data_IF_064144803621
#
_entry.id   IF_064144803621
#
_cell.length_a   1.000
_cell.length_b   1.000
_cell.length_c   1.000
_cell.angle_alpha   90.00
_cell.angle_beta   90.00
_cell.angle_gamma   90.00
#
_symmetry.space_group_name_H-M   'P 1'
#
loop_
_entity.id
_entity.type
_entity.pdbx_description
1 polymer ?
#
# COMPACT_ATOMS: atom_id res chain seq x y z
N UNK A 1 -27.22 25.20 37.82
CA UNK A 1 -28.29 24.21 36.97
C UNK A 1 -28.28 23.84 35.78
N UNK A 2 -29.05 24.75 35.02
CA UNK A 2 -28.58 24.57 33.42
C UNK A 2 -27.11 24.74 32.70
N UNK A 3 -26.03 25.11 32.96
CA UNK A 3 -24.80 24.87 32.40
C UNK A 3 -24.24 23.51 33.15
N UNK A 4 -24.89 22.85 34.42
CA UNK A 4 -24.44 21.53 34.45
C UNK A 4 -25.17 20.59 34.01
N UNK A 5 -26.40 20.91 33.38
CA UNK A 5 -27.27 19.64 32.87
C UNK A 5 -26.64 19.68 31.57
N UNK A 6 -26.28 21.03 31.02
CA UNK A 6 -25.83 21.24 29.61
C UNK A 6 -24.49 20.51 29.43
N UNK A 7 -23.40 20.74 30.20
CA UNK A 7 -22.52 19.72 30.11
C UNK A 7 -22.65 18.55 30.46
N UNK A 8 -23.54 17.80 31.61
CA UNK A 8 -23.46 16.50 31.48
C UNK A 8 -24.18 15.90 30.05
N UNK A 9 -24.87 16.66 29.85
CA UNK A 9 -25.31 15.92 28.11
C UNK A 9 -24.58 15.88 26.74
N UNK A 10 -23.62 17.00 27.09
CA UNK A 10 -22.11 17.16 26.15
C UNK A 10 -21.49 15.74 26.68
N UNK A 11 -21.27 15.38 27.79
CA UNK A 11 -20.43 14.46 28.23
C UNK A 11 -20.49 12.90 27.82
N UNK A 12 -22.41 12.84 28.32
CA UNK A 12 -23.04 11.88 27.80
C UNK A 12 -23.14 11.42 25.94
N UNK A 13 -23.09 13.06 25.27
CA UNK A 13 -22.57 13.09 24.09
C UNK A 13 -21.90 12.06 23.46
N UNK A 14 -20.79 13.12 23.92
CA UNK A 14 -19.34 12.14 23.28
C UNK A 14 -18.71 10.86 24.01
N UNK A 15 -19.47 10.59 25.47
CA UNK A 15 -19.17 9.32 25.59
C UNK A 15 -20.03 8.10 25.03
N UNK A 16 -20.94 8.48 23.95
CA UNK A 16 -21.89 7.25 23.31
C UNK A 16 -21.22 7.44 22.11
N UNK A 17 -20.70 8.70 21.49
CA UNK A 17 -20.05 8.74 20.30
C UNK A 17 -18.63 7.99 20.21
N UNK A 18 -17.99 8.09 21.36
CA UNK A 18 -16.88 7.70 21.45
C UNK A 18 -17.04 5.52 21.95
N UNK A 19 -18.29 5.30 22.34
CA UNK A 19 -18.39 3.93 22.51
C UNK A 19 -18.98 3.32 21.18
N UNK A 20 -19.64 4.16 20.59
CA UNK A 20 -20.41 3.58 19.24
C UNK A 20 -18.70 3.69 18.40
N UNK A 21 -17.36 4.53 18.23
CA UNK A 21 -16.84 4.57 17.53
C UNK A 21 -15.79 3.37 18.13
N UNK A 22 -15.51 2.98 19.15
CA UNK A 22 -14.93 1.39 19.49
C UNK A 22 -15.58 0.46 19.24
N UNK A 23 -16.95 0.73 19.15
CA UNK A 23 -17.92 -0.88 18.90
C UNK A 23 -17.60 -0.98 17.70
N UNK A 24 -17.47 0.19 16.36
CA UNK A 24 -17.54 0.17 15.05
C UNK A 24 -15.96 -0.15 14.72
N UNK A 25 -15.43 0.13 15.49
CA UNK A 25 -13.57 -0.06 14.91
C UNK A 25 -13.62 -1.21 14.69
N UNK A 26 -12.96 -1.54 13.66
CA UNK A 26 -12.73 -3.11 14.06
C UNK A 26 -11.34 -3.31 14.57
N UNK A 27 -11.45 -4.77 14.73
CA UNK A 27 -9.88 -5.22 15.54
C UNK A 27 -9.67 -6.28 15.19
N UNK A 28 -8.08 -6.01 14.62
CA UNK A 28 -7.35 -7.07 14.42
C UNK A 28 -6.88 -8.40 14.99
N UNK A 29 -7.12 -9.30 15.07
CA UNK A 29 -7.02 -10.69 15.94
C UNK A 29 -5.15 -10.61 15.16
N UNK A 30 -4.92 -10.53 17.02
CA UNK A 30 -3.69 -11.32 16.68
C UNK A 30 -3.25 -12.59 16.13
N UNK A 31 -2.46 -13.33 15.48
CA UNK A 31 -2.42 -14.54 14.61
C UNK A 31 -1.99 -15.21 15.82
N UNK A 32 -2.27 -16.60 16.05
CA UNK A 32 -1.71 -17.40 16.39
C UNK A 32 -0.23 -18.27 16.22
N UNK A 33 0.41 -18.77 17.00
CA UNK A 33 1.96 -18.84 16.62
C UNK A 33 1.97 -20.05 15.48
N UNK A 34 0.85 -20.58 14.86
CA UNK A 34 0.60 -21.04 13.75
C UNK A 34 1.35 -20.16 13.05
N UNK A 35 0.90 -18.96 12.80
CA UNK A 35 0.61 -17.81 11.79
C UNK A 35 2.54 -17.24 11.42
N UNK A 36 3.13 -17.79 12.18
CA UNK A 36 4.59 -16.91 12.38
C UNK A 36 5.53 -18.19 11.63
N UNK A 37 4.79 -18.93 10.40
CA UNK A 37 5.75 -20.29 10.13
C UNK A 37 5.38 -19.73 8.85
N UNK A 38 6.33 -20.56 8.21
CA UNK A 38 6.62 -20.54 6.27
C UNK A 38 7.04 -21.85 5.96
N UNK A 39 5.98 -22.31 4.53
CA UNK A 39 7.11 -23.27 3.93
C UNK A 39 7.61 -22.52 2.40
N UNK A 40 8.72 -23.32 2.31
CA UNK A 40 9.36 -22.87 1.29
C UNK A 40 9.14 -23.84 -0.38
N UNK A 41 9.18 -23.35 -0.88
CA UNK A 41 8.82 -24.33 -2.55
C UNK A 41 10.02 -25.11 -2.81
N UNK A 42 11.42 -24.53 -2.20
CA UNK A 42 12.56 -25.19 -2.32
C UNK A 42 12.35 -26.77 -0.83
N UNK A 43 11.75 -26.30 0.21
CA UNK A 43 11.74 -27.79 0.83
C UNK A 43 9.88 -27.51 1.47
N UNK A 44 8.90 -27.60 0.39
CA UNK A 44 7.53 -27.91 0.85
C UNK A 44 7.03 -28.19 1.89
N UNK A 45 8.01 -29.20 2.74
CA UNK A 45 7.46 -30.30 3.81
C UNK A 45 7.89 -29.70 5.11
N UNK A 46 8.63 -28.76 5.06
CA UNK A 46 9.30 -27.94 6.58
C UNK A 46 8.78 -27.08 6.94
N UNK A 47 8.56 -26.55 7.79
CA UNK A 47 8.57 -25.30 8.36
C UNK A 47 9.40 -24.46 8.80
N UNK A 48 9.49 -23.27 9.00
CA UNK A 48 10.57 -22.10 9.46
C UNK A 48 9.67 -21.30 9.50
N UNK A 49 10.35 -20.84 10.91
CA UNK A 49 10.17 -19.42 11.71
C UNK A 49 9.64 -18.35 10.72
N UNK A 50 8.87 -17.13 10.72
CA UNK A 50 9.01 -16.33 10.16
C UNK A 50 10.18 -15.01 10.61
N UNK A 51 10.75 -14.37 9.90
CA UNK A 51 12.02 -13.50 10.60
C UNK A 51 10.94 -11.92 11.17
N UNK A 52 11.50 -11.86 12.63
CA UNK A 52 11.10 -11.06 13.27
C UNK A 52 10.60 -9.72 12.49
N UNK A 53 10.05 -8.19 12.36
CA UNK A 53 9.61 -7.45 11.37
C UNK A 53 11.22 -6.70 11.61
N UNK A 54 12.00 -6.63 12.68
CA UNK A 54 13.30 -5.48 13.05
C UNK A 54 14.50 -6.29 12.58
N UNK A 55 14.09 -7.93 11.35
CA UNK A 55 15.03 -8.45 11.02
C UNK A 55 15.84 -7.54 9.36
N UNK A 56 16.99 -7.48 9.32
CA UNK A 56 17.58 -6.91 8.29
C UNK A 56 17.26 -7.30 6.94
N UNK A 57 17.37 -6.88 5.53
CA UNK A 57 16.99 -7.15 4.81
C UNK A 57 17.64 -8.20 4.09
N UNK A 58 17.22 -9.33 3.44
CA UNK A 58 18.43 -10.39 2.95
C UNK A 58 17.97 -10.77 1.42
N UNK A 59 16.58 -9.66 1.16
CA UNK A 59 16.75 -9.73 -0.56
C UNK A 59 16.64 -7.81 -1.21
N UNK A 60 16.54 -7.72 -2.31
CA UNK A 60 16.17 -6.61 -2.90
C UNK A 60 14.84 -6.20 -3.21
N UNK A 61 13.78 -7.16 -3.21
CA UNK A 61 12.25 -7.13 -3.53
C UNK A 61 11.98 -8.27 -2.63
N UNK A 62 11.04 -8.01 -2.01
CA UNK A 62 9.88 -8.95 -1.57
C UNK A 62 8.56 -8.40 -2.62
N UNK A 63 7.50 -9.67 -3.06
CA UNK A 63 6.39 -9.44 -3.37
C UNK A 63 5.47 -10.40 -2.73
N UNK A 64 5.02 -9.69 -2.08
CA UNK A 64 3.58 -9.85 -1.02
C UNK A 64 2.52 -9.81 -1.86
N UNK A 65 2.26 -11.57 -1.87
CA UNK A 65 1.04 -11.75 -2.40
C UNK A 65 0.03 -12.29 -1.57
N UNK A 66 -1.39 -11.16 -0.98
CA UNK A 66 -2.25 -11.76 -0.36
C UNK A 66 -3.23 -12.97 -1.18
N UNK A 67 -3.61 -14.14 -0.40
CA UNK A 67 -4.09 -15.05 -1.54
C UNK A 67 -5.22 -15.32 -0.86
N UNK A 68 -6.98 -16.32 -1.07
CA UNK A 68 -7.92 -16.61 -0.65
C UNK A 68 -8.58 -17.51 -1.41
N UNK A 69 -8.48 -18.54 -1.62
CA UNK A 69 -9.01 -19.14 -2.80
C UNK A 69 -8.96 -18.78 -4.16
N UNK A 70 -7.51 -18.83 -3.95
CA UNK A 70 -7.10 -18.20 -5.74
C UNK A 70 -5.89 -19.04 -6.41
N UNK A 71 -6.48 -21.04 -5.96
CA UNK A 71 -5.58 -21.63 -6.99
C UNK A 71 -5.54 -21.60 -8.51
N UNK A 72 -6.97 -21.19 -9.18
CA UNK A 72 -7.07 -20.94 -10.44
C UNK A 72 -6.18 -20.08 -10.83
N UNK A 73 -6.19 -18.83 -10.01
CA UNK A 73 -5.79 -17.64 -10.60
C UNK A 73 -3.81 -16.85 -10.14
N UNK A 74 -3.51 -18.13 -8.89
CA UNK A 74 -2.20 -17.45 -8.71
C UNK A 74 -0.93 -18.09 -10.10
N UNK A 75 -1.60 -19.22 -10.37
CA UNK A 75 -0.29 -19.29 -11.43
C UNK A 75 -0.03 -18.58 -12.47
N UNK A 76 -0.95 -18.33 -13.32
CA UNK A 76 -0.81 -17.14 -14.58
C UNK A 76 -0.15 -16.02 -13.71
N UNK A 77 -0.40 -15.79 -13.16
CA UNK A 77 -0.12 -14.36 -12.10
C UNK A 77 1.32 -14.61 -11.34
N UNK A 78 1.81 -15.85 -11.47
CA UNK A 78 3.31 -15.83 -10.52
C UNK A 78 4.12 -16.54 -12.21
N UNK A 79 3.58 -16.80 -13.58
CA UNK A 79 3.93 -17.19 -14.85
C UNK A 79 4.63 -15.72 -15.14
N UNK A 80 3.36 -14.61 -15.37
CA UNK A 80 3.81 -13.46 -15.95
C UNK A 80 4.89 -12.89 -14.62
N UNK A 81 4.75 -12.67 -13.30
CA UNK A 81 5.23 -12.28 -12.75
C UNK A 81 7.15 -12.41 -12.80
N UNK A 82 7.52 -14.21 -12.97
CA UNK A 82 8.40 -14.63 -12.91
C UNK A 82 9.21 -14.21 -14.25
N UNK A 83 8.51 -14.00 -15.40
CA UNK A 83 8.92 -13.78 -17.02
C UNK A 83 9.53 -12.34 -16.62
N UNK A 84 8.82 -11.62 -15.67
CA UNK A 84 9.33 -10.17 -15.69
C UNK A 84 10.74 -10.15 -14.75
N UNK A 85 10.52 -10.41 -13.83
CA UNK A 85 11.46 -10.71 -12.72
C UNK A 85 13.08 -11.22 -13.21
N UNK A 86 12.70 -12.23 -13.88
CA UNK A 86 14.07 -12.77 -14.55
C UNK A 86 14.48 -12.41 -15.74
N UNK A 87 13.70 -11.27 -16.08
CA UNK A 87 14.51 -10.50 -17.54
C UNK A 87 15.45 -10.04 -16.97
N UNK A 88 16.72 -9.91 -18.59
CA UNK A 88 17.75 -9.10 -18.04
C UNK A 88 17.84 -7.68 -17.96
N UNK A 89 18.74 -7.35 -17.45
CA UNK A 89 18.95 -5.95 -17.14
C UNK A 89 17.73 -5.07 -15.78
N UNK A 90 17.16 -5.76 -15.11
CA UNK A 90 16.64 -5.86 -13.81
C UNK A 90 17.56 -4.52 -12.88
N UNK A 91 16.60 -4.16 -11.73
CA UNK A 91 17.47 -3.53 -10.97
C UNK A 91 17.56 -4.21 -9.45
N UNK A 92 16.84 -5.75 -9.82
CA UNK A 92 17.25 -6.50 -8.30
C UNK A 92 17.89 -7.40 -8.67
N UNK A 93 18.77 -8.42 -7.33
CA UNK A 93 19.32 -9.64 -7.84
C UNK A 93 18.51 -10.57 -7.32
N UNK A 94 17.89 -10.20 -6.01
CA UNK A 94 17.19 -11.16 -5.30
C UNK A 94 16.11 -10.87 -5.14
N UNK A 95 14.95 -11.72 -5.08
CA UNK A 95 13.18 -11.23 -5.07
C UNK A 95 12.63 -12.88 -4.37
N UNK A 96 12.31 -12.35 -3.54
CA UNK A 96 11.08 -13.49 -2.71
C UNK A 96 9.94 -13.19 -3.04
N UNK A 97 8.99 -14.43 -3.38
CA UNK A 97 7.85 -14.09 -3.76
C UNK A 97 7.02 -14.69 -2.35
N UNK A 98 6.48 -13.72 -1.78
CA UNK A 98 5.84 -14.17 -0.07
C UNK A 98 4.34 -14.29 -0.39
N UNK A 99 3.18 -15.98 -0.33
CA UNK A 99 2.31 -16.12 -0.90
C UNK A 99 1.68 -15.78 0.62
N UNK A 100 0.79 -15.54 1.24
CA UNK A 100 -0.10 -15.17 2.45
C UNK A 100 -1.91 -15.79 1.81
N UNK A 101 -1.43 -17.13 2.37
CA UNK A 101 -2.80 -17.69 2.27
C UNK A 101 -3.47 -17.42 2.92
N UNK A 102 -4.47 -16.78 2.80
CA UNK A 102 -5.69 -15.90 4.36
C UNK A 102 -6.64 -17.25 4.74
N UNK A 103 -5.85 -18.21 4.88
CA UNK A 103 -7.17 -19.30 5.39
C UNK A 103 -8.11 -20.04 4.52
N UNK A 104 -7.67 -20.29 2.84
CA UNK A 104 -7.96 -20.71 2.16
C UNK A 104 -8.58 -22.41 2.15
N UNK A 105 -9.64 -22.88 1.89
CA UNK A 105 -10.59 -23.63 1.75
C UNK A 105 -9.95 -24.86 0.30
N UNK A 106 -9.00 -24.21 -0.46
CA UNK A 106 -9.10 -24.77 -1.64
C UNK A 106 -7.33 -25.14 -1.82
N UNK A 107 -6.72 -25.48 -3.06
CA UNK A 107 -5.44 -25.98 -3.00
C UNK A 107 -4.65 -24.27 -2.63
N UNK A 108 -4.68 -23.51 -2.75
CA UNK A 108 -3.72 -22.41 -3.00
C UNK A 108 -2.82 -22.33 -2.59
N UNK A 109 -2.14 -21.89 -1.32
CA UNK A 109 -1.32 -23.12 -0.78
C UNK A 109 -0.19 -24.20 -1.64
N UNK A 110 -0.57 -25.06 -1.89
CA UNK A 110 0.16 -26.41 -2.58
C UNK A 110 0.42 -25.92 -3.76
N UNK A 111 -0.40 -24.99 -4.90
CA UNK A 111 -0.04 -24.68 -6.33
C UNK A 111 1.08 -23.97 -5.94
N UNK A 112 1.32 -22.82 -4.43
CA UNK A 112 2.15 -21.98 -4.66
C UNK A 112 3.33 -22.74 -4.22
N UNK A 113 3.43 -23.57 -3.27
CA UNK A 113 4.17 -24.44 -3.06
C UNK A 113 5.23 -25.13 -4.38
N UNK A 114 3.96 -25.82 -4.98
CA UNK A 114 4.74 -26.29 -6.25
C UNK A 114 4.97 -25.97 -7.62
N UNK A 115 4.80 -24.55 -7.35
CA UNK A 115 5.11 -23.39 -8.42
C UNK A 115 6.46 -23.56 -9.09
N UNK A 116 6.83 -24.36 -10.12
CA UNK A 116 8.30 -23.82 -10.51
C UNK A 116 8.72 -23.24 -10.75
N UNK A 117 10.14 -22.54 -10.25
CA UNK A 117 10.77 -21.69 -10.48
C UNK A 117 12.27 -21.82 -10.91
N UNK A 118 11.74 -21.24 -12.04
CA UNK A 118 13.22 -21.65 -13.38
C UNK A 118 14.69 -20.82 -12.61
N UNK A 119 15.25 -22.26 -12.24
CA UNK A 119 17.01 -21.74 -12.35
C UNK A 119 16.95 -21.47 -13.81
N UNK A 120 17.15 -19.92 -14.30
CA UNK A 120 18.20 -19.54 -15.24
C UNK A 120 19.57 -18.76 -14.99
N UNK A 121 20.52 -19.43 -15.18
CA UNK A 121 21.62 -18.92 -15.27
C UNK A 121 21.74 -17.48 -15.90
N UNK A 122 21.30 -17.15 -16.45
CA UNK A 122 21.07 -15.75 -17.30
C UNK A 122 21.13 -14.75 -17.13
N UNK A 123 20.11 -14.69 -16.29
CA UNK A 123 19.05 -14.14 -15.70
C UNK A 123 20.04 -13.48 -14.66
N UNK A 124 20.72 -14.09 -13.53
CA UNK A 124 21.51 -13.42 -12.65
C UNK A 124 20.68 -13.05 -11.50
N UNK A 125 19.61 -13.92 -11.97
CA UNK A 125 18.48 -13.13 -10.49
C UNK A 125 17.91 -14.97 -9.59
N UNK A 126 18.25 -14.44 -8.55
CA UNK A 126 17.82 -15.71 -7.30
C UNK A 126 16.38 -14.97 -6.67
N UNK A 127 15.50 -16.37 -7.40
CA UNK A 127 14.43 -16.18 -6.60
C UNK A 127 13.82 -16.94 -5.78
N UNK A 128 12.94 -16.55 -4.43
CA UNK A 128 12.37 -17.88 -3.65
C UNK A 128 10.64 -17.40 -3.52
N UNK A 129 9.96 -19.00 -3.49
CA UNK A 129 8.72 -18.46 -2.80
C UNK A 129 8.20 -19.09 -2.07
N UNK A 130 7.75 -18.21 -1.16
CA UNK A 130 7.46 -18.73 0.83
C UNK A 130 5.85 -18.69 0.76
N UNK A 131 5.81 -19.76 1.47
CA UNK A 131 4.05 -19.57 1.52
C UNK A 131 3.43 -19.72 3.13
N UNK A 132 2.83 -18.49 3.42
CA UNK A 132 2.84 -18.38 5.02
C UNK A 132 0.88 -18.79 4.90
N UNK A 133 0.98 -19.57 5.63
CA UNK A 133 -0.59 -20.09 5.81
C UNK A 133 -1.62 -19.02 6.92
N UNK A 134 -2.28 -18.71 7.09
CA UNK A 134 -3.00 -18.14 7.93
C UNK A 134 -3.94 -19.22 8.66
N UNK A 135 -4.69 -19.09 9.91
CA UNK A 135 -5.39 -20.34 10.55
C UNK A 135 -7.12 -20.02 9.76
N UNK A 136 -7.27 -19.09 9.21
CA UNK A 136 -8.67 -18.73 8.88
C UNK A 136 -8.55 -16.97 8.52
N UNK A 137 -9.53 -16.61 6.99
CA UNK A 137 -9.48 -15.60 6.73
C UNK A 137 -9.78 -14.50 7.60
N UNK A 138 -8.85 -13.58 7.26
CA UNK A 138 -8.29 -12.31 8.64
C UNK A 138 -9.19 -11.36 7.92
N UNK A 139 -9.22 -11.29 6.47
CA UNK A 139 -9.38 -10.17 5.57
C UNK A 139 -8.13 -10.03 4.96
N UNK A 140 -8.11 -9.07 3.33
CA UNK A 140 -6.92 -8.63 2.91
C UNK A 140 -5.70 -7.88 3.60
N UNK A 141 -6.52 -6.46 3.98
CA UNK A 141 -5.57 -5.90 4.96
C UNK A 141 -4.73 -6.84 5.46
N UNK A 142 -5.23 -7.27 6.61
CA UNK A 142 -4.90 -8.29 7.60
C UNK A 142 -3.85 -9.58 7.36
N UNK A 143 -4.23 -9.94 5.88
CA UNK A 143 -3.42 -10.60 4.95
C UNK A 143 -1.89 -9.98 4.49
N UNK A 144 -2.20 -8.63 4.36
CA UNK A 144 -1.04 -7.76 3.80
C UNK A 144 -0.20 -7.50 5.15
N UNK A 145 -0.67 -7.16 5.52
CA UNK A 145 -0.18 -6.71 6.99
C UNK A 145 0.90 -7.95 7.79
N UNK A 146 0.69 -9.00 7.69
CA UNK A 146 1.06 -10.23 8.26
C UNK A 146 2.53 -10.36 7.10
N UNK A 147 2.45 -10.13 5.80
CA UNK A 147 3.09 -10.78 4.40
C UNK A 147 4.13 -9.64 4.98
N UNK A 148 4.05 -7.91 4.72
CA UNK A 148 4.91 -7.05 4.63
C UNK A 148 5.48 -6.92 6.19
N UNK A 149 5.05 -6.83 7.02
CA UNK A 149 5.65 -7.09 8.62
C UNK A 149 6.75 -8.16 8.55
N UNK A 150 6.33 -9.14 7.61
CA UNK A 150 7.71 -10.50 7.92
C UNK A 150 8.37 -10.90 6.19
N UNK A 151 7.96 -9.77 5.66
CA UNK A 151 8.99 -9.90 4.12
C UNK A 151 10.46 -9.83 4.39
N UNK A 152 11.33 -10.18 3.48
CA UNK A 152 12.66 -10.03 3.58
C UNK A 152 13.50 -8.80 2.61
N UNK A 153 12.36 -8.31 2.48
CA UNK A 153 13.15 -7.62 0.62
C UNK A 153 13.59 -5.95 1.62
N UNK A 154 14.61 -5.44 0.92
CA UNK A 154 14.55 -3.85 1.12
C UNK A 154 13.51 -2.63 0.63
N UNK A 155 12.66 -3.35 -0.67
CA UNK A 155 11.57 -2.91 -1.41
C UNK A 155 9.99 -3.95 -1.06
N UNK A 156 8.96 -3.34 -0.76
CA UNK A 156 7.85 -4.69 -0.80
C UNK A 156 6.96 -4.19 -1.83
N UNK A 157 6.60 -5.06 -2.83
CA UNK A 157 5.91 -5.10 -3.72
C UNK A 157 4.41 -5.31 -3.36
N UNK A 158 3.30 -4.97 -2.77
CA UNK A 158 1.91 -5.68 -2.69
C UNK A 158 1.59 -6.26 -3.96
N UNK A 159 1.26 -7.20 -4.69
CA UNK A 159 0.49 -7.40 -5.76
C UNK A 159 -0.61 -8.42 -5.42
N UNK A 160 -2.15 -7.94 -6.01
CA UNK A 160 -3.26 -8.89 -5.90
C UNK A 160 -2.70 -10.51 -6.96
N UNK A 161 -3.17 -11.48 -5.75
CA UNK A 161 -3.16 -12.93 -6.74
C UNK A 161 -3.91 -13.02 -7.96
N UNK A 162 -4.71 -12.07 -8.40
CA UNK A 162 -5.10 -12.14 -9.81
C UNK A 162 -4.60 -11.90 -10.83
N UNK A 163 -3.46 -11.73 -11.14
CA UNK A 163 -2.85 -11.27 -11.87
C UNK A 163 -3.42 -10.22 -12.95
N UNK A 164 -4.47 -9.48 -12.24
CA UNK A 164 -4.98 -8.41 -13.12
C UNK A 164 -4.01 -7.13 -13.73
N UNK A 165 -2.73 -6.65 -12.83
CA UNK A 165 -1.93 -5.38 -13.22
C UNK A 165 -1.01 -6.13 -13.72
N UNK A 166 -0.18 -5.56 -14.60
CA UNK A 166 1.37 -6.13 -15.12
C UNK A 166 2.08 -5.62 -14.37
N UNK A 167 2.78 -7.22 -14.16
CA UNK A 167 4.11 -7.08 -13.69
C UNK A 167 5.08 -5.91 -14.28
N UNK A 168 5.27 -6.17 -15.68
CA UNK A 168 6.50 -5.06 -16.11
C UNK A 168 6.18 -3.67 -15.75
N UNK A 169 5.43 -3.11 -15.16
CA UNK A 169 5.23 -2.04 -14.82
C UNK A 169 5.94 -1.77 -13.49
N UNK A 170 6.37 -2.42 -12.88
CA UNK A 170 7.56 -3.14 -11.63
C UNK A 170 8.45 -1.47 -11.78
N UNK A 171 8.49 -1.51 -13.38
CA UNK A 171 10.07 -0.57 -13.36
C UNK A 171 9.62 0.51 -13.28
N UNK A 172 8.47 1.31 -13.34
CA UNK A 172 7.77 2.59 -13.57
C UNK A 172 7.88 2.69 -11.63
N UNK A 173 7.24 1.79 -11.14
CA UNK A 173 7.46 2.09 -9.82
C UNK A 173 9.07 1.84 -9.36
N UNK A 174 9.55 1.40 -9.46
CA UNK A 174 10.81 1.05 -8.91
C UNK A 174 11.38 2.79 -9.53
N UNK A 175 11.33 3.00 -10.69
CA UNK A 175 12.05 4.63 -11.09
C UNK A 175 11.55 5.58 -10.04
N UNK A 176 10.45 5.24 -9.83
CA UNK A 176 9.63 6.59 -8.71
C UNK A 176 10.31 6.25 -7.54
N UNK A 177 10.19 5.46 -7.06
CA UNK A 177 11.14 5.12 -5.88
C UNK A 177 12.30 5.36 -6.12
N UNK A 178 13.05 4.96 -6.69
CA UNK A 178 14.62 5.79 -6.68
C UNK A 178 15.32 6.86 -6.79
N UNK A 179 13.66 7.77 -7.38
CA UNK A 179 13.63 9.48 -7.39
C UNK A 179 13.12 9.98 -5.80
N UNK A 180 13.27 8.90 -5.21
CA UNK A 180 12.72 9.51 -3.74
C UNK A 180 11.81 9.35 -3.29
N UNK A 181 10.42 8.45 -3.73
CA UNK A 181 9.18 8.30 -3.17
C UNK A 181 9.07 7.05 -2.22
N UNK A 182 8.67 7.67 -0.91
CA UNK A 182 8.74 6.01 -0.13
C UNK A 182 7.26 5.25 -0.06
N UNK A 183 6.54 5.94 -1.08
CA UNK A 183 5.65 4.59 -1.23
C UNK A 183 5.03 5.29 -2.80
N UNK A 184 5.00 4.13 -3.26
CA UNK A 184 4.84 4.30 -5.16
C UNK A 184 3.30 3.81 -5.18
N UNK A 185 2.38 4.40 -5.84
CA UNK A 185 1.45 3.49 -6.37
C UNK A 185 0.58 3.80 -7.71
N UNK A 186 0.83 2.23 -8.01
CA UNK A 186 0.30 1.98 -9.12
C UNK A 186 -1.46 2.79 -9.46
N UNK A 187 -1.55 3.00 -10.52
CA UNK A 187 -3.16 3.78 -10.82
C UNK A 187 -3.65 3.25 -12.21
N UNK A 188 -4.81 3.09 -12.35
CA UNK A 188 -5.60 2.72 -13.35
C UNK A 188 -6.72 3.87 -13.76
N UNK A 189 -6.34 5.05 -12.78
CA UNK A 189 -6.94 6.11 -13.35
C UNK A 189 -7.78 6.61 -14.62
N UNK A 190 -6.10 6.31 -15.21
CA UNK A 190 -6.36 6.93 -16.66
C UNK A 190 -7.14 5.65 -17.65
N UNK A 191 -7.44 4.39 -17.37
CA UNK A 191 -8.51 3.53 -17.78
C UNK A 191 -10.16 3.79 -17.72
N UNK A 192 -10.12 4.57 -16.88
CA UNK A 192 -11.94 5.22 -16.37
C UNK A 192 -11.92 5.66 -17.77
N UNK A 193 -12.93 4.79 -18.18
CA UNK A 193 -13.96 5.27 -19.43
C UNK A 193 -13.54 4.09 -20.87
N UNK A 194 -12.59 3.33 -20.39
CA UNK A 194 -12.47 2.55 -22.06
C UNK A 194 -13.35 1.50 -21.62
N UNK A 195 -13.12 0.65 -23.07
CA UNK A 195 -14.10 -0.60 -23.06
C UNK A 195 -13.76 -1.76 -21.99
N UNK A 196 -12.30 -1.52 -21.18
CA UNK A 196 -11.54 -2.20 -19.69
C UNK A 196 -12.57 -2.06 -18.77
N UNK A 197 -13.37 -0.79 -18.84
CA UNK A 197 -13.70 -0.28 -17.62
C UNK A 197 -15.54 -0.08 -17.80
N UNK A 198 -15.77 -0.23 -19.26
CA UNK A 198 -17.34 -0.15 -19.78
C UNK A 198 -18.16 -0.53 -19.53
N UNK A 199 -18.54 -1.62 -18.57
CA UNK A 199 -19.48 -2.48 -18.40
C UNK A 199 -20.18 -2.23 -16.81
N UNK A 200 -20.32 -1.00 -16.32
CA UNK A 200 -20.73 -0.88 -15.10
C UNK A 200 -22.12 -0.59 -14.97
N UNK A 201 -22.83 -1.46 -14.13
CA UNK A 201 -24.17 -0.61 -13.51
C UNK A 201 -24.02 0.65 -12.48
N UNK A 202 -25.38 1.28 -13.00
CA UNK A 202 -25.32 2.46 -12.52
C UNK A 202 -25.13 2.89 -11.16
N UNK A 203 -25.47 1.99 -10.46
CA UNK A 203 -25.31 1.65 -8.84
C UNK A 203 -23.50 1.59 -8.25
N UNK A 204 -23.22 0.88 -9.40
CA UNK A 204 -21.67 0.76 -9.15
C UNK A 204 -20.76 2.25 -9.62
N UNK A 205 -21.63 3.00 -10.41
CA UNK A 205 -20.46 4.19 -10.77
C UNK A 205 -21.21 4.94 -9.55
N UNK A 206 -22.63 5.43 -8.73
CA UNK A 206 -22.94 5.78 -7.83
C UNK A 206 -21.93 5.78 -6.49
N UNK A 207 -22.14 4.66 -6.21
CA UNK A 207 -20.91 4.03 -5.11
C UNK A 207 -19.16 4.14 -5.59
N UNK A 208 -19.23 4.13 -6.61
CA UNK A 208 -17.48 5.06 -6.95
C UNK A 208 -17.55 6.53 -6.77
N UNK A 209 -18.77 7.01 -7.36
CA UNK A 209 -18.36 8.76 -6.94
C UNK A 209 -18.57 9.10 -5.34
N UNK A 210 -19.08 8.42 -4.74
CA UNK A 210 -19.46 8.47 -3.14
C UNK A 210 -18.02 8.00 -2.74
N UNK A 211 -17.74 7.05 -2.52
CA UNK A 211 -16.49 6.71 -2.11
C UNK A 211 -14.96 7.93 -2.67
N UNK A 212 -15.20 8.27 -4.23
CA UNK A 212 -13.78 8.68 -4.29
C UNK A 212 -14.39 10.58 -3.73
N UNK A 213 -15.50 11.33 -3.60
CA UNK A 213 -15.84 12.58 -2.87
C UNK A 213 -15.55 12.01 -1.47
N UNK A 214 -15.69 10.99 -0.77
CA UNK A 214 -15.27 10.71 0.64
C UNK A 214 -14.18 10.96 0.94
N UNK A 215 -13.08 10.38 0.39
CA UNK A 215 -11.48 10.24 0.04
C UNK A 215 -10.99 11.65 -0.35
N UNK A 216 -11.59 12.51 -0.73
CA UNK A 216 -11.64 14.13 -0.76
C UNK A 216 -11.26 14.41 0.46
N UNK A 217 -11.94 14.50 1.18
CA UNK A 217 -12.19 14.67 2.94
C UNK A 217 -10.95 14.38 3.89
N UNK A 218 -10.50 12.84 3.68
CA UNK A 218 -9.16 12.12 4.19
C UNK A 218 -7.41 13.13 3.84
N UNK A 219 -7.89 14.05 2.37
CA UNK A 219 -6.80 14.46 2.33
C UNK A 219 -5.57 13.95 1.40
N UNK A 220 -6.39 12.31 1.38
CA UNK A 220 -5.04 11.73 0.07
C UNK A 220 -5.65 11.99 -1.13
N UNK A 221 -6.33 12.75 -1.71
CA UNK A 221 -6.79 13.41 -2.89
C UNK A 221 -5.75 13.59 -4.53
N UNK A 222 -4.19 13.54 -4.25
CA UNK A 222 -3.74 13.83 -4.79
C UNK A 222 -3.22 12.05 -5.64
N UNK A 223 -3.83 11.13 -4.70
CA UNK A 223 -3.48 9.93 -5.43
C UNK A 223 -4.94 9.72 -5.91
N UNK A 224 -5.21 9.31 -7.01
CA UNK A 224 -6.42 9.16 -8.13
C UNK A 224 -6.84 7.69 -7.72
N UNK A 225 -6.11 6.49 -7.89
CA UNK A 225 -5.95 5.44 -7.77
C UNK A 225 -6.03 4.48 -6.17
N UNK A 226 -6.43 5.10 -5.06
CA UNK A 226 -6.08 4.67 -3.75
C UNK A 226 -6.22 3.16 -3.60
N UNK A 227 -6.78 2.62 -4.34
CA UNK A 227 -7.01 0.75 -4.16
C UNK A 227 -6.33 0.46 -5.32
N UNK A 228 -5.71 0.35 -5.54
CA UNK A 228 -4.97 -0.32 -6.27
C UNK A 228 -4.26 -1.30 -5.58
N UNK A 229 -4.01 -2.63 -6.07
CA UNK A 229 -3.33 -3.40 -5.57
C UNK A 229 -1.80 -3.85 -5.77
N UNK A 230 -1.14 -2.81 -6.72
CA UNK A 230 -0.03 -2.83 -6.96
C UNK A 230 0.65 -1.84 -6.66
N UNK A 231 1.33 -1.27 -5.47
CA UNK A 231 1.79 -0.73 -4.82
C UNK A 231 3.51 -0.98 -3.87
N UNK A 232 4.18 -0.32 -4.46
CA UNK A 232 5.54 -0.76 -4.00
C UNK A 232 6.00 0.30 -2.56
N UNK A 233 6.31 -0.17 -1.51
CA UNK A 233 7.42 0.15 -0.37
C UNK A 233 8.47 0.34 -0.27
N UNK A 234 9.24 1.53 0.33
CA UNK A 234 10.59 0.99 1.28
C UNK A 234 10.32 0.20 2.20
N UNK A 235 11.68 0.00 2.61
CA UNK A 235 11.54 -0.71 3.92
C UNK A 235 11.19 -0.41 5.24
N UNK A 236 11.51 0.94 4.94
CA UNK A 236 10.86 2.11 6.46
C UNK A 236 9.60 2.24 6.25
N UNK A 237 8.86 2.95 5.19
CA UNK A 237 7.61 3.25 4.96
C UNK A 237 6.76 2.21 5.28
N UNK A 238 7.17 0.89 4.51
CA UNK A 238 5.91 -0.29 4.90
C UNK A 238 6.22 -0.80 6.40
N UNK A 239 7.14 -0.63 7.31
CA UNK A 239 7.22 -1.05 8.77
C UNK A 239 6.63 -0.16 9.37
N UNK A 240 6.18 1.26 9.04
CA UNK A 240 5.85 2.27 9.66
C UNK A 240 4.17 1.95 9.23
N UNK A 241 3.70 1.84 8.27
CA UNK A 241 2.13 1.82 7.84
C UNK A 241 2.04 0.83 8.27
N UNK A 242 2.32 -0.26 8.10
CA UNK A 242 1.55 -1.83 8.33
C UNK A 242 1.46 -1.82 9.98
N UNK A 243 2.75 -1.38 10.89
CA UNK A 243 2.51 -1.88 12.31
C UNK A 243 1.33 -0.68 12.40
N UNK A 244 0.97 0.37 12.31
CA UNK A 244 -0.40 1.44 12.20
C UNK A 244 -1.31 0.76 11.46
N UNK A 245 -1.61 -0.22 10.65
CA UNK A 245 -2.64 -0.43 9.85
C UNK A 245 -3.93 -0.92 10.91
N UNK A 246 -5.34 -0.36 10.85
CA UNK A 246 -5.88 -1.15 12.05
C UNK A 246 -7.21 -1.69 10.75
N UNK A 247 -7.51 -1.11 9.57
CA UNK A 247 -8.67 -2.08 9.05
C UNK A 247 -8.28 -2.96 8.33
N UNK A 248 -8.44 -4.27 8.56
CA UNK A 248 -8.10 -5.55 7.93
C UNK A 248 -8.63 -5.89 6.55
N UNK A 249 -9.92 -4.98 6.07
CA UNK A 249 -10.62 -5.61 5.07
C UNK A 249 -10.11 -4.55 3.80
N UNK A 250 -10.96 -4.65 3.01
CA UNK A 250 -11.26 -3.70 1.35
C UNK A 250 -10.30 -1.91 1.73
N UNK A 251 -10.66 -1.49 2.76
CA UNK A 251 -9.88 0.06 2.40
C UNK A 251 -8.30 0.25 3.39
N UNK A 252 -8.21 -0.83 3.84
CA UNK A 252 -6.84 -0.61 4.12
C UNK A 252 -5.76 0.33 3.86
N UNK A 253 -5.99 0.15 2.35
CA UNK A 253 -4.93 1.06 1.27
C UNK A 253 -4.96 2.22 2.04
N UNK A 254 -6.65 2.63 1.75
CA UNK A 254 -6.99 4.13 2.16
C UNK A 254 -6.28 4.92 3.56
N UNK A 255 -6.04 3.69 4.75
CA UNK A 255 -5.52 3.83 5.81
C UNK A 255 -3.88 4.04 5.86
N UNK A 256 -3.62 3.10 4.75
CA UNK A 256 -1.73 3.32 4.87
C UNK A 256 -1.67 4.38 4.00
N UNK A 257 -2.46 5.37 2.93
CA UNK A 257 -2.07 6.84 2.66
C UNK A 257 -2.84 7.43 3.55
N UNK A 258 -3.46 7.57 4.59
CA UNK A 258 -3.94 8.94 5.36
C UNK A 258 -2.62 8.60 6.46
N UNK A 259 -2.12 7.15 6.76
CA UNK A 259 -0.51 7.70 7.31
C UNK A 259 0.44 8.21 7.21
N UNK A 260 0.35 7.92 5.56
CA UNK A 260 1.85 8.10 4.81
C UNK A 260 1.65 9.69 5.20
N UNK A 261 0.49 10.18 4.96
CA UNK A 261 0.50 11.60 4.80
C UNK A 261 0.82 12.10 6.29
N UNK A 262 0.04 11.61 7.13
CA UNK A 262 0.53 11.78 8.19
C UNK A 262 1.75 12.37 8.91
N UNK A 263 2.61 10.95 8.24
CA UNK A 263 3.98 10.86 8.41
C UNK A 263 5.14 11.66 7.87
N UNK A 264 4.28 12.85 6.94
CA UNK A 264 4.93 13.62 5.53
C UNK A 264 5.75 12.71 4.61
N UNK A 265 5.38 11.02 4.65
CA UNK A 265 5.72 10.30 3.49
C UNK A 265 5.81 11.28 2.03
N UNK A 266 6.56 10.99 0.97
CA UNK A 266 6.29 11.20 -0.24
C UNK A 266 5.88 10.09 -0.91
N UNK A 267 4.59 9.88 -1.25
CA UNK A 267 3.84 8.85 -2.07
C UNK A 267 3.49 9.75 -3.44
N UNK A 268 4.09 8.87 -4.48
CA UNK A 268 3.74 9.18 -5.78
C UNK A 268 2.79 7.62 -6.27
N UNK A 269 2.26 8.35 -7.79
CA UNK A 269 1.12 7.61 -8.36
C UNK A 269 1.86 7.63 -9.90
N UNK A 270 1.81 6.24 -10.02
CA UNK A 270 2.14 5.62 -11.59
C UNK A 270 1.40 5.29 -12.57
N UNK A 271 1.24 5.16 -14.00
CA UNK A 271 0.14 4.81 -14.42
C UNK A 271 0.23 3.33 -14.80
N UNK A 272 -0.65 2.29 -14.55
CA UNK A 272 -0.02 0.51 -14.51
C UNK A 272 -0.97 0.04 -15.65
N UNK A 273 -0.42 -0.58 -16.59
CA UNK A 273 -1.72 -1.43 -17.50
C UNK A 273 -2.61 -2.41 -16.30
N UNK A 274 -3.81 -2.74 -16.77
CA UNK A 274 -4.92 -3.05 -15.84
C UNK A 274 -6.01 -4.22 -16.97
N UNK A 275 -5.59 -5.43 -16.45
CA UNK A 275 -7.12 -6.24 -17.17
C UNK A 275 -7.98 -7.11 -16.51
N UNK A 276 -9.55 -7.01 -17.11
CA UNK A 276 -9.95 -7.53 -15.82
C UNK A 276 -10.22 -9.17 -16.09
N UNK A 277 -10.07 -9.68 -14.81
CA UNK A 277 -10.29 -10.84 -14.26
C UNK A 277 -11.42 -11.67 -13.64
N UNK A 278 -12.20 -12.44 -14.36
CA UNK A 278 -12.81 -13.30 -13.57
C UNK A 278 -12.58 -13.60 -12.47
N UNK A 279 -14.04 -13.84 -11.44
CA UNK A 279 -13.82 -14.95 -10.47
C UNK A 279 -13.62 -13.65 -8.64
N UNK A 280 -14.02 -12.10 -9.04
CA UNK A 280 -13.87 -11.56 -8.38
C UNK A 280 -14.49 -11.98 -6.91
N UNK A 281 -13.71 -11.68 -5.76
CA UNK A 281 -14.70 -12.10 -4.07
C UNK A 281 -15.82 -11.21 -3.84
N UNK A 282 -15.52 -9.82 -4.11
CA UNK A 282 -16.30 -8.61 -3.73
C UNK A 282 -17.89 -8.65 -4.48
N UNK A 283 -18.43 -8.77 -2.77
CA UNK A 283 -19.79 -8.69 -2.79
C UNK A 283 -20.22 -7.34 -3.03
N UNK A 284 -20.91 -6.85 -4.70
CA UNK A 284 -20.89 -5.19 -4.45
C UNK A 284 -21.84 -4.53 -3.52
N UNK A 285 -22.75 -4.95 -3.18
CA UNK A 285 -23.66 -4.42 -1.97
C UNK A 285 -23.37 -4.47 -0.27
N UNK A 286 -22.55 -5.47 -0.02
CA UNK A 286 -22.22 -5.53 1.35
C UNK A 286 -21.07 -4.67 1.72
N UNK A 287 -19.58 -5.36 0.34
CA UNK A 287 -18.15 -4.12 0.96
C UNK A 287 -18.41 -3.17 0.26
N UNK A 288 -19.29 -3.01 -0.51
CA UNK A 288 -19.83 -1.37 -0.04
C UNK A 288 -20.28 -0.38 1.02
N UNK A 289 -21.13 -1.10 1.48
CA UNK A 289 -21.42 -0.12 2.97
C UNK A 289 -20.26 -0.86 4.02
N UNK A 290 -19.76 -2.03 3.95
CA UNK A 290 -18.83 -2.71 4.57
C UNK A 290 -17.45 -1.19 4.81
N UNK A 291 -17.41 -0.96 3.16
CA UNK A 291 -15.80 0.24 3.00
C UNK A 291 -16.70 1.75 3.61
N UNK A 292 -17.77 1.69 2.83
CA UNK A 292 -18.02 3.12 3.65
C UNK A 292 -18.25 2.70 5.65
N UNK A 293 -18.61 1.95 6.08
CA UNK A 293 -18.44 2.09 7.47
C UNK A 293 -17.30 2.11 8.10
N UNK A 294 -16.06 1.75 7.00
CA UNK A 294 -15.10 1.38 7.34
C UNK A 294 -13.96 3.02 7.18
N UNK A 295 -14.83 3.64 6.12
CA UNK A 295 -14.17 4.73 6.04
C UNK A 295 -14.34 5.92 6.91
N UNK A 296 -15.45 5.85 7.27
CA UNK A 296 -16.66 6.97 8.40
C UNK A 296 -15.58 6.78 9.69
N UNK A 297 -15.58 5.13 10.30
CA UNK A 297 -14.45 4.79 11.40
C UNK A 297 -13.30 5.58 11.65
N UNK A 298 -12.67 5.35 9.87
CA UNK A 298 -11.10 5.54 9.73
C UNK A 298 -10.97 7.02 10.00
N UNK A 299 -11.48 7.97 9.61
CA UNK A 299 -11.74 9.29 9.55
C UNK A 299 -12.28 9.52 11.14
N UNK A 300 -13.08 9.24 11.92
CA UNK A 300 -13.29 9.71 13.73
C UNK A 300 -12.27 9.03 14.16
N UNK A 301 -11.27 8.25 14.15
CA UNK A 301 -10.55 7.69 15.20
C UNK A 301 -9.42 8.71 14.81
N UNK A 302 -8.62 8.96 13.49
CA UNK A 302 -8.04 9.51 13.54
C UNK A 302 -7.99 11.11 14.30
N UNK A 303 -9.22 11.75 13.82
CA UNK A 303 -10.20 13.31 13.86
C UNK A 303 -9.85 13.37 15.79
N UNK A 304 -10.28 12.09 16.34
CA UNK A 304 -10.36 12.32 17.79
C UNK A 304 -9.20 11.35 18.98
N UNK A 305 -8.58 11.32 17.68
CA UNK A 305 -6.73 10.86 18.31
C UNK A 305 -7.17 9.25 19.02
N UNK A 306 -7.90 8.60 18.79
CA UNK A 306 -8.24 7.19 19.27
C UNK A 306 -6.81 6.34 18.55
N UNK A 307 -6.73 6.57 17.15
CA UNK A 307 -5.88 6.13 16.98
C UNK A 307 -4.54 7.13 16.31
N UNK A 308 -3.86 6.41 16.60
CA UNK A 308 -2.44 7.02 16.71
C UNK A 308 -1.27 6.39 15.75
N UNK A 309 -0.44 7.31 15.22
CA UNK A 309 0.20 6.57 13.94
C UNK A 309 2.03 6.76 14.70
N UNK A 310 2.46 5.52 14.85
CA UNK A 310 3.53 4.87 15.02
C UNK A 310 4.70 5.65 14.15
N UNK A 311 5.75 6.83 15.06
CA UNK A 311 6.47 7.43 14.87
C UNK A 311 7.65 6.71 14.17
N UNK A 312 8.41 7.53 12.85
CA UNK A 312 9.38 6.55 12.27
C UNK A 312 10.52 6.53 13.42
N UNK A 313 11.12 5.40 13.42
CA UNK A 313 12.37 5.33 13.85
C UNK A 313 13.67 5.53 12.90
N UNK A 314 13.94 6.68 13.14
CA UNK A 314 15.15 7.12 12.18
C UNK A 314 16.42 6.42 12.14
N UNK A 315 16.50 5.59 13.11
CA UNK A 315 17.80 4.53 13.54
C UNK A 315 17.98 3.26 12.14
N UNK A 316 16.52 3.36 11.41
CA UNK A 316 16.77 2.19 10.90
C UNK A 316 16.65 2.82 8.61
N UNK A 317 17.14 4.05 8.42
CA UNK A 317 17.37 4.79 7.89
C UNK A 317 19.10 3.99 7.29
N UNK A 318 19.61 3.37 6.32
CA UNK A 318 20.64 2.65 6.48
C UNK A 318 21.18 4.13 6.02
N UNK A 319 22.75 4.38 5.80
CA UNK A 319 23.75 5.20 6.35
C UNK A 319 23.67 5.66 5.23
N UNK A 320 24.30 7.17 4.16
CA UNK A 320 24.64 7.50 3.10
C UNK A 320 26.03 6.69 3.18
N UNK A 321 26.17 6.35 1.56
CA UNK A 321 27.18 5.82 1.13
C UNK A 321 28.48 6.92 1.77
N UNK A 322 29.67 6.57 1.69
CA UNK A 322 30.68 7.80 1.49
C UNK A 322 31.08 7.56 0.14
N UNK A 323 30.53 9.00 -0.31
CA UNK A 323 30.54 9.22 -2.15
C UNK A 323 31.42 11.10 -1.87
N UNK A 324 32.71 10.63 -1.71
CA UNK A 324 33.44 12.19 -2.67
C UNK A 324 33.57 13.18 -2.11
N UNK A 325 34.42 14.07 -1.41
CA UNK A 325 34.59 15.67 -1.08
C UNK A 325 34.26 16.57 -2.24
N UNK A 326 32.81 16.76 -2.31
CA UNK A 326 32.60 17.99 -3.02
C UNK A 326 31.92 19.06 -2.07
N UNK A 327 32.47 19.87 -1.78
CA UNK A 327 31.77 21.31 -0.91
C UNK A 327 30.46 21.70 -1.96
N UNK A 328 29.55 21.36 -0.74
CA UNK A 328 28.56 21.89 -0.81
C UNK A 328 27.83 23.25 0.17
N UNK A 329 27.95 24.14 -0.45
CA UNK A 329 27.32 25.56 0.10
C UNK A 329 25.63 25.38 0.79
N UNK A 330 25.83 25.34 1.79
CA UNK A 330 24.03 25.38 2.70
C UNK A 330 23.23 26.29 1.61
N UNK A 331 22.04 25.62 1.68
CA UNK A 331 20.69 26.95 0.97
C UNK A 331 20.65 27.88 1.72
N UNK A 332 20.06 28.84 1.06
CA UNK A 332 19.89 30.26 1.94
C UNK A 332 18.53 30.49 2.54
N UNK A 333 18.49 30.75 3.40
CA UNK A 333 17.47 30.95 4.43
C UNK A 333 16.42 32.18 3.52
N UNK A 334 14.89 31.54 3.82
CA UNK A 334 14.35 33.04 3.09
C UNK A 334 13.98 34.28 3.25
N UNK A 335 14.45 34.82 2.59
CA UNK A 335 14.35 36.06 2.89
C UNK A 335 13.07 36.99 2.60
N UNK A 336 12.65 37.60 3.72
CA UNK A 336 11.06 38.28 3.87
C UNK A 336 11.25 39.23 2.89
N UNK A 337 9.73 39.08 2.13
CA UNK A 337 9.28 40.27 0.69
C UNK A 337 9.33 41.47 1.83
N UNK A 338 9.97 42.39 1.88
CA UNK A 338 9.44 44.12 1.90
C UNK A 338 9.04 44.62 0.70
N UNK A 339 8.31 45.62 0.90
CA UNK A 339 7.04 46.09 -0.06
C UNK A 339 8.14 47.18 -0.68
N UNK A 340 8.15 47.21 -1.83
CA UNK A 340 8.37 48.30 -2.89
C UNK A 340 7.60 49.08 -3.73
N UNK A 341 7.28 50.48 -2.83
CA UNK A 341 6.56 51.27 -3.13
C UNK A 341 7.19 52.02 -5.33
N UNK A 342 5.44 52.39 -5.88
CA UNK A 342 6.20 52.28 -7.20
C UNK A 342 6.82 53.37 -7.71
N UNK A 343 7.81 53.65 -8.49
CA UNK A 343 8.36 54.65 -9.41
C UNK A 343 7.54 54.67 -10.41
N UNK A 344 7.53 56.16 -11.18
CA UNK A 344 6.72 56.56 -11.88
C UNK A 344 6.90 56.17 -13.76
N UNK A 345 5.84 56.01 -14.73
CA UNK A 345 6.06 55.65 -16.15
C UNK A 345 6.93 56.68 -16.60
N UNK A 346 7.96 56.80 -17.68
CA UNK A 346 8.45 57.82 -18.32
C UNK A 346 7.78 57.53 -19.53
N UNK A 347 7.18 58.24 -20.45
CA UNK A 347 6.68 58.78 -21.55
C UNK A 347 7.85 57.90 -22.71
N UNK A 348 7.26 57.02 -23.46
CA UNK A 348 7.79 56.70 -25.01
C UNK A 348 6.90 57.70 -26.31
N UNK A 349 7.65 58.86 -26.28
CA UNK A 349 7.18 59.63 -28.04
C UNK A 349 7.65 59.22 -29.07
N UNK A 350 6.92 58.51 -30.42
CA UNK A 350 6.95 58.70 -31.11
C UNK A 350 7.41 59.44 -32.59
N UNK A 351 8.04 58.96 -33.31
CA UNK A 351 7.98 59.68 -34.24
C UNK A 351 8.67 58.53 -35.53
N UNK A 352 7.62 58.71 -36.57
CA UNK A 352 7.84 57.68 -37.94
C UNK A 352 8.75 58.69 -38.57
N UNK A 353 9.70 57.76 -39.25
CA UNK A 353 10.03 57.82 -40.69
C UNK A 353 10.78 56.84 -41.60
#
# INVERSE_FOLDING_TARGET
MLLALACTAICVFLGLIYALLVLFSPSIKQPGPEAFEYRSNNDPTVTHPLPPPTAAPECDLSVVVPAYNESARLPPMLTEAMSHVLSNNTAWKTVEFLIVDDGSKDTTSDVALGFPVPEDPKSGVNVSIRVVKLPKNSGKGAAVKHGVLHARGKRMLMVDADGASKFSDLDKLWAAMDAGADVVCGSRAHLVGTEAVVKRSLLRNLLMHTLHTLLRFLGVSHIRDTQCGFKLFTRSAAHTLFQTLHIPHWIFDVELLVVALMCGMRTDEVSVGWHEVAGSKINIIWDSAEMLKDLLVLRANYIFGRWTVSRIDTSMQAQPTEAGNGHLTPPRKAQTLKSASPQPRRRVTRVDS
#
